data_IF_635562520632
#
_entry.id   IF_635562520632
#
_cell.length_a   1.000
_cell.length_b   1.000
_cell.length_c   1.000
_cell.angle_alpha   90.00
_cell.angle_beta   90.00
_cell.angle_gamma   90.00
#
_symmetry.space_group_name_H-M   'P 1'
#
loop_
_entity.id
_entity.type
_entity.pdbx_description
1 polymer ?
#
# COMPACT_ATOMS: atom_id res chain seq x y z
N UNK A 1 51.64 -0.55 62.31
CA UNK A 1 50.35 0.39 62.30
C UNK A 1 50.64 1.43 60.99
N UNK A 2 49.64 1.49 60.19
CA UNK A 2 49.82 2.47 58.95
C UNK A 2 49.06 2.66 58.01
N UNK A 3 47.69 2.71 58.39
CA UNK A 3 46.45 3.93 57.75
C UNK A 3 46.41 2.95 56.58
N UNK A 4 44.91 2.65 56.41
CA UNK A 4 44.25 2.27 54.62
C UNK A 4 44.12 3.37 54.38
N UNK A 5 44.02 3.23 52.64
CA UNK A 5 43.23 4.62 51.87
C UNK A 5 42.62 3.36 51.03
N UNK A 6 41.10 3.57 50.78
CA UNK A 6 40.39 2.80 50.79
C UNK A 6 40.06 3.65 49.47
N UNK A 7 40.64 4.03 48.51
CA UNK A 7 39.79 5.22 46.99
C UNK A 7 38.41 4.93 46.91
N UNK A 8 38.12 5.93 47.61
CA UNK A 8 36.76 6.31 47.54
C UNK A 8 35.98 5.58 45.99
N UNK A 9 35.08 4.60 45.48
CA UNK A 9 34.65 4.29 44.77
C UNK A 9 33.41 4.88 44.66
N UNK A 10 33.57 6.31 43.50
CA UNK A 10 32.35 7.16 43.03
C UNK A 10 31.05 6.37 43.00
N UNK A 11 30.16 6.68 44.11
CA UNK A 11 29.08 5.85 43.61
C UNK A 11 28.43 6.42 42.30
N UNK A 12 28.63 6.22 41.06
CA UNK A 12 28.27 6.31 40.32
C UNK A 12 26.34 6.06 40.49
N UNK A 13 25.82 7.26 40.43
CA UNK A 13 24.06 7.42 40.66
C UNK A 13 23.63 6.02 39.74
N UNK A 14 23.49 5.48 40.11
CA UNK A 14 21.92 4.16 39.39
C UNK A 14 21.45 5.10 38.50
N UNK A 15 20.91 6.05 38.13
CA UNK A 15 19.85 6.51 37.77
C UNK A 15 20.32 7.59 36.27
N UNK A 16 21.24 8.01 36.37
CA UNK A 16 21.81 8.79 35.90
C UNK A 16 22.34 7.99 33.99
N UNK A 17 22.42 6.85 34.25
CA UNK A 17 22.81 6.05 32.58
C UNK A 17 21.62 5.56 32.10
N UNK A 18 20.85 4.48 33.28
CA UNK A 18 19.84 4.32 32.95
C UNK A 18 18.53 5.53 32.14
N UNK A 19 18.41 6.61 32.69
CA UNK A 19 17.80 7.56 31.96
C UNK A 19 18.12 8.09 30.51
N UNK A 20 19.61 7.80 31.00
CA UNK A 20 20.17 7.99 28.85
C UNK A 20 19.80 7.16 28.18
N UNK A 21 19.71 5.86 28.75
CA UNK A 21 19.39 4.52 27.88
C UNK A 21 18.04 4.92 27.82
N UNK A 22 17.16 4.96 28.52
CA UNK A 22 15.29 4.86 27.92
C UNK A 22 15.24 6.23 27.30
N UNK A 23 15.71 7.12 27.23
CA UNK A 23 15.50 8.64 26.66
C UNK A 23 16.12 7.96 25.23
N UNK A 24 17.27 7.38 24.95
CA UNK A 24 17.28 6.97 23.51
C UNK A 24 16.74 5.93 23.03
N UNK A 25 16.52 4.83 24.18
CA UNK A 25 15.49 3.93 23.58
C UNK A 25 14.20 4.40 22.76
N UNK A 26 13.93 5.51 23.74
CA UNK A 26 12.67 5.87 23.22
C UNK A 26 12.35 6.52 22.12
N UNK A 27 13.28 7.43 21.62
CA UNK A 27 13.54 8.18 20.39
C UNK A 27 13.75 7.25 19.48
N UNK A 28 15.04 6.36 19.47
CA UNK A 28 14.95 5.46 18.25
C UNK A 28 13.67 4.41 18.24
N UNK A 29 12.52 4.29 19.32
CA UNK A 29 11.68 3.56 18.88
C UNK A 29 10.61 4.50 18.00
N UNK A 30 10.68 5.68 18.08
CA UNK A 30 9.85 6.15 17.52
C UNK A 30 10.72 6.51 16.14
N UNK A 31 11.66 6.27 15.91
CA UNK A 31 12.34 6.60 14.39
C UNK A 31 12.28 5.38 13.93
N UNK A 32 12.52 4.48 14.53
CA UNK A 32 11.91 2.87 13.89
C UNK A 32 10.44 2.80 13.29
N UNK A 33 9.65 2.88 14.40
CA UNK A 33 8.31 3.11 14.45
C UNK A 33 7.88 3.98 12.99
N UNK A 34 8.23 5.08 13.00
CA UNK A 34 8.11 6.29 11.61
C UNK A 34 8.78 5.64 10.34
N UNK A 35 9.73 5.03 10.39
CA UNK A 35 10.70 4.41 9.31
C UNK A 35 10.12 2.85 8.76
N UNK A 36 9.32 2.55 9.46
CA UNK A 36 8.43 0.99 9.41
C UNK A 36 7.39 1.60 8.89
N UNK A 37 6.32 2.46 8.95
CA UNK A 37 5.45 3.08 7.99
C UNK A 37 5.36 3.66 6.50
N UNK A 38 6.90 4.45 6.56
CA UNK A 38 7.27 4.37 4.95
C UNK A 38 7.80 3.30 4.69
N UNK A 39 8.62 2.66 4.97
CA UNK A 39 8.83 1.28 4.20
C UNK A 39 7.77 0.67 3.52
N UNK A 40 6.59 0.21 4.79
CA UNK A 40 5.16 -0.20 3.95
C UNK A 40 4.65 0.64 3.33
N UNK A 41 4.59 1.91 2.67
CA UNK A 41 4.28 2.70 1.89
C UNK A 41 4.94 2.42 0.69
N UNK A 42 6.13 2.81 0.53
CA UNK A 42 6.80 2.05 -0.67
C UNK A 42 6.94 0.47 -1.24
N UNK A 43 6.09 -0.24 -0.41
CA UNK A 43 5.88 -1.55 -0.39
C UNK A 43 4.45 -1.43 -1.58
N UNK A 44 3.21 -0.75 -0.73
CA UNK A 44 2.51 -0.05 -1.31
C UNK A 44 2.09 0.36 -2.70
N UNK A 45 3.03 0.48 -2.83
CA UNK A 45 2.64 1.80 -4.12
C UNK A 45 3.85 1.15 -5.22
N UNK A 46 4.81 0.21 -4.95
CA UNK A 46 5.38 -0.65 -5.67
C UNK A 46 3.99 -1.85 -5.98
N UNK A 47 3.36 -2.67 -5.35
CA UNK A 47 2.04 -3.20 -5.23
C UNK A 47 1.16 -2.46 -6.21
N UNK A 48 0.84 -1.20 -6.16
CA UNK A 48 0.01 -0.63 -7.09
C UNK A 48 0.28 -0.33 -8.30
N UNK A 49 1.92 -0.17 -8.93
CA UNK A 49 2.35 -0.04 -10.37
C UNK A 49 2.46 -1.28 -10.53
N UNK A 50 2.86 -2.36 -9.90
CA UNK A 50 2.82 -4.01 -10.47
C UNK A 50 1.46 -4.13 -10.67
N UNK A 51 0.14 -3.65 -9.73
CA UNK A 51 -1.22 -4.38 -10.43
C UNK A 51 -1.61 -3.72 -11.82
N UNK A 52 -1.70 -2.19 -11.71
CA UNK A 52 -1.44 -1.37 -12.67
C UNK A 52 -0.73 -1.63 -14.52
N UNK A 53 0.36 -2.07 -13.96
CA UNK A 53 1.13 -2.96 -15.05
C UNK A 53 0.44 -4.60 -15.70
N UNK A 54 -0.04 -5.05 -14.44
CA UNK A 54 -0.81 -6.58 -14.90
C UNK A 54 -2.03 -6.09 -15.67
N UNK A 55 -3.06 -5.36 -15.30
CA UNK A 55 -4.24 -5.04 -15.63
C UNK A 55 -3.74 -4.41 -16.68
N UNK A 56 -3.06 -3.66 -17.32
CA UNK A 56 -3.04 -2.84 -18.97
C UNK A 56 -2.26 -3.86 -19.82
N UNK A 57 -1.54 -5.73 -19.23
CA UNK A 57 -0.96 -6.27 -19.87
C UNK A 57 -2.56 -7.19 -20.36
N UNK A 58 -3.15 -7.33 -19.37
CA UNK A 58 -3.92 -8.14 -19.88
C UNK A 58 -4.87 -7.57 -20.59
N UNK A 59 -5.24 -6.67 -19.96
CA UNK A 59 -6.56 -5.54 -21.57
C UNK A 59 -6.11 -5.06 -22.66
N UNK A 60 -4.79 -5.37 -22.90
CA UNK A 60 -4.07 -5.14 -24.02
C UNK A 60 -3.87 -6.65 -24.96
N UNK A 61 -4.29 -7.70 -24.43
CA UNK A 61 -4.35 -8.70 -24.54
C UNK A 61 -5.84 -9.39 -24.56
N UNK A 62 -6.38 -8.44 -23.96
CA UNK A 62 -7.52 -8.98 -24.69
C UNK A 62 -8.39 -7.86 -25.56
N UNK A 63 -7.85 -6.77 -25.72
CA UNK A 63 -8.21 -6.09 -26.93
C UNK A 63 -7.82 -6.40 -28.37
N UNK A 64 -6.58 -7.14 -28.11
CA UNK A 64 -6.26 -7.75 -29.52
C UNK A 64 -6.51 -9.06 -29.51
N UNK A 65 -6.80 -9.92 -28.78
CA UNK A 65 -7.85 -11.07 -29.11
C UNK A 65 -9.26 -11.28 -29.40
N UNK A 66 -9.67 -9.79 -29.34
CA UNK A 66 -11.41 -9.38 -29.07
C UNK A 66 -11.99 -9.59 -30.78
N UNK A 67 -11.15 -8.70 -32.14
CA UNK A 67 -11.96 -8.85 -32.97
C UNK A 67 -12.16 -10.24 -33.38
N UNK A 68 -11.03 -11.12 -33.46
CA UNK A 68 -10.80 -12.51 -33.67
C UNK A 68 -11.89 -13.36 -33.11
N UNK A 69 -12.23 -12.93 -32.10
CA UNK A 69 -13.49 -13.73 -31.15
C UNK A 69 -14.55 -13.46 -31.34
N UNK A 70 -15.50 -11.91 -32.14
CA UNK A 70 -16.13 -11.72 -32.65
C UNK A 70 -16.37 -12.04 -34.09
N UNK A 71 -15.65 -11.99 -34.49
CA UNK A 71 -15.46 -12.40 -35.83
C UNK A 71 -16.24 -13.55 -36.69
N UNK A 72 -15.31 -15.03 -35.09
CA UNK A 72 -15.44 -16.52 -35.09
C UNK A 72 -17.14 -16.46 -34.60
N UNK A 73 -17.51 -15.87 -33.81
CA UNK A 73 -19.03 -15.95 -33.10
C UNK A 73 -19.98 -15.20 -33.68
N UNK A 74 -19.35 -14.32 -34.42
CA UNK A 74 -20.91 -13.64 -35.20
C UNK A 74 -21.88 -14.26 -35.91
N UNK A 75 -23.04 -12.84 -35.31
CA UNK A 75 -24.26 -13.07 -35.59
C UNK A 75 -25.25 -13.59 -36.99
N UNK A 76 -24.13 -13.70 -37.76
CA UNK A 76 -24.79 -14.37 -39.00
C UNK A 76 -24.39 -15.61 -39.69
N UNK A 77 -24.26 -16.24 -39.05
CA UNK A 77 -24.72 -18.02 -39.11
C UNK A 77 -25.42 -18.91 -37.50
N UNK A 78 -26.35 -19.33 -38.40
CA UNK A 78 -27.39 -20.75 -37.83
C UNK A 78 -27.47 -20.68 -37.20
N UNK A 79 -28.55 -19.67 -35.77
CA UNK A 79 -28.73 -19.74 -34.48
C UNK A 79 -27.54 -19.99 -33.65
N UNK A 80 -26.71 -18.91 -33.55
CA UNK A 80 -25.43 -18.89 -32.49
C UNK A 80 -25.69 -17.34 -31.80
N UNK A 81 -26.65 -16.76 -31.81
CA UNK A 81 -27.25 -15.66 -31.11
C UNK A 81 -26.84 -15.84 -29.55
N UNK A 82 -27.25 -16.80 -29.06
CA UNK A 82 -27.06 -16.98 -27.65
C UNK A 82 -25.53 -17.04 -27.01
N UNK A 83 -24.55 -17.88 -27.82
CA UNK A 83 -22.93 -17.39 -27.80
C UNK A 83 -22.26 -16.49 -27.99
N UNK A 84 -22.65 -15.64 -28.84
CA UNK A 84 -22.68 -14.48 -28.91
C UNK A 84 -22.66 -13.05 -28.34
N UNK A 85 -24.16 -13.43 -27.49
CA UNK A 85 -24.65 -12.35 -26.44
C UNK A 85 -23.49 -13.10 -25.32
N UNK A 86 -23.42 -14.09 -24.95
CA UNK A 86 -22.83 -14.84 -23.52
C UNK A 86 -21.34 -14.43 -23.87
N UNK A 87 -20.70 -14.30 -25.05
CA UNK A 87 -19.40 -13.66 -25.08
C UNK A 87 -18.94 -12.41 -24.99
N UNK A 88 -20.27 -11.55 -25.61
CA UNK A 88 -20.24 -10.01 -25.55
C UNK A 88 -20.60 -9.38 -24.02
N UNK A 89 -21.50 -10.35 -23.16
CA UNK A 89 -21.83 -10.02 -21.82
C UNK A 89 -19.98 -10.46 -21.07
N UNK A 90 -20.04 -11.17 -21.74
CA UNK A 90 -18.64 -11.70 -20.77
C UNK A 90 -17.74 -10.88 -20.86
N UNK A 91 -17.21 -10.33 -22.12
CA UNK A 91 -16.40 -9.54 -22.37
C UNK A 91 -16.22 -8.23 -21.37
N UNK A 92 -17.60 -7.56 -21.55
CA UNK A 92 -18.39 -6.27 -21.23
C UNK A 92 -17.87 -6.68 -19.52
N UNK A 93 -18.27 -7.73 -19.02
CA UNK A 93 -18.02 -8.00 -17.38
C UNK A 93 -16.96 -7.52 -17.25
N UNK A 94 -15.97 -8.79 -17.87
CA UNK A 94 -14.59 -8.45 -17.42
C UNK A 94 -13.61 -7.09 -17.72
N UNK A 95 -13.94 -6.60 -18.97
CA UNK A 95 -13.53 -5.26 -18.61
C UNK A 95 -14.23 -4.25 -18.15
N UNK A 96 -15.48 -4.11 -17.57
CA UNK A 96 -15.67 -3.75 -16.37
C UNK A 96 -14.81 -3.78 -15.15
N UNK A 97 -14.67 -5.20 -14.75
CA UNK A 97 -13.81 -5.37 -13.65
C UNK A 97 -12.37 -4.79 -13.84
N UNK A 98 -11.75 -4.58 -14.99
CA UNK A 98 -10.53 -4.55 -14.98
C UNK A 98 -10.59 -3.17 -14.96
N UNK A 99 -11.19 -2.31 -15.69
CA UNK A 99 -11.82 -0.87 -14.98
C UNK A 99 -11.77 -0.69 -14.08
N UNK A 100 -12.68 -1.22 -13.14
CA UNK A 100 -13.02 -1.04 -11.53
C UNK A 100 -11.74 -1.56 -10.93
N UNK A 101 -10.66 -2.31 -11.76
CA UNK A 101 -9.65 -2.57 -10.47
C UNK A 101 -8.21 -2.04 -10.78
N UNK A 102 -8.49 -1.20 -12.06
CA UNK A 102 -7.09 -0.11 -12.83
C UNK A 102 -7.45 1.03 -11.98
N UNK A 103 -8.67 2.00 -12.09
CA UNK A 103 -9.58 3.04 -11.04
C UNK A 103 -9.04 2.92 -9.54
N UNK A 104 -9.40 1.75 -8.70
CA UNK A 104 -8.78 1.19 -7.58
C UNK A 104 -7.62 1.40 -7.35
N UNK A 105 -6.89 1.18 -8.14
CA UNK A 105 -4.99 0.89 -8.03
C UNK A 105 -4.79 2.40 -8.29
N UNK A 106 -5.39 3.40 -9.28
CA UNK A 106 -4.82 4.92 -9.66
C UNK A 106 -5.49 5.44 -8.48
N UNK A 107 -6.49 5.27 -7.87
CA UNK A 107 -7.04 6.25 -6.67
C UNK A 107 -6.35 5.83 -5.43
N UNK A 108 -5.46 4.70 -5.32
CA UNK A 108 -4.67 4.38 -4.43
C UNK A 108 -3.44 5.36 -4.19
N UNK A 109 -3.10 5.51 -5.76
CA UNK A 109 -2.28 6.71 -5.86
C UNK A 109 -2.24 7.85 -5.79
N UNK A 110 -3.38 8.41 -6.94
CA UNK A 110 -3.08 9.99 -6.99
C UNK A 110 -3.84 10.96 -5.77
N UNK A 111 -4.82 9.81 -4.85
CA UNK A 111 -5.50 10.60 -3.68
C UNK A 111 -4.31 10.86 -2.78
N UNK A 112 -2.88 10.62 -3.03
CA UNK A 112 -1.73 10.07 -1.86
C UNK A 112 -0.72 11.03 -2.69
N UNK A 113 -0.57 12.03 -2.87
CA UNK A 113 0.36 13.24 -3.15
C UNK A 113 0.43 13.29 -1.77
N UNK A 114 1.05 13.35 -0.97
CA UNK A 114 1.78 13.91 0.51
C UNK A 114 1.21 15.32 0.15
N UNK A 115 0.66 15.87 1.15
CA UNK A 115 0.46 16.85 1.65
C UNK A 115 2.06 17.07 2.58
N UNK A 116 2.95 17.60 1.79
CA UNK A 116 4.50 17.44 2.70
C UNK A 116 4.48 17.29 4.02
N UNK A 117 5.34 16.53 4.54
CA UNK A 117 5.81 16.91 5.95
C UNK A 117 5.98 17.99 6.64
N UNK A 118 5.27 18.30 7.50
CA UNK A 118 5.41 19.59 8.06
C UNK A 118 6.76 20.12 7.90
N UNK A 119 6.83 20.92 7.50
CA UNK A 119 8.63 21.69 6.62
C UNK A 119 9.23 21.65 8.05
N UNK A 120 10.64 21.06 7.74
CA UNK A 120 11.94 21.30 8.45
C UNK A 120 11.59 22.57 9.89
N UNK A 121 10.72 23.53 8.78
CA UNK A 121 10.83 24.81 9.67
C UNK A 121 9.82 24.89 11.05
N UNK A 122 8.71 24.16 10.44
CA UNK A 122 7.40 24.17 11.50
C UNK A 122 7.92 23.11 12.85
N UNK A 123 8.81 22.41 12.73
CA UNK A 123 9.96 21.52 13.61
C UNK A 123 10.23 22.14 13.84
N UNK A 124 11.64 23.42 13.46
CA UNK A 124 11.93 24.16 14.22
C UNK A 124 11.15 25.54 14.80
N UNK A 125 10.27 25.66 14.75
CA UNK A 125 9.52 26.22 14.95
C UNK A 125 8.33 25.74 16.10
N UNK A 126 8.18 24.34 16.70
CA UNK A 126 7.97 23.55 17.72
C UNK A 126 9.29 24.32 18.75
N UNK A 127 9.98 23.88 17.91
CA UNK A 127 11.59 23.33 19.22
C UNK A 127 11.93 25.12 19.51
N UNK A 128 12.11 25.74 18.52
CA UNK A 128 12.05 27.59 19.22
C UNK A 128 10.75 28.29 20.08
N UNK A 129 9.36 27.56 20.14
CA UNK A 129 8.41 27.57 20.43
C UNK A 129 8.56 27.67 22.02
N UNK A 130 8.94 26.20 22.00
CA UNK A 130 9.05 25.74 23.54
C UNK A 130 10.43 26.37 24.70
N UNK A 131 11.67 26.36 23.69
CA UNK A 131 12.74 27.78 24.03
C UNK A 131 12.39 29.02 24.24
N UNK A 132 11.52 29.36 23.69
CA UNK A 132 11.39 31.14 23.98
C UNK A 132 9.97 30.90 24.93
N UNK A 133 9.06 29.91 25.22
CA UNK A 133 8.21 29.92 26.49
C UNK A 133 9.05 29.79 27.93
N UNK A 134 10.44 30.12 27.97
CA UNK A 134 10.96 29.99 28.63
C UNK A 134 10.76 28.68 29.54
N UNK A 135 10.75 27.12 28.52
CA UNK A 135 10.70 25.71 29.06
C UNK A 135 11.46 25.05 28.92
N UNK A 136 12.85 25.31 28.52
CA UNK A 136 13.95 24.28 28.02
C UNK A 136 13.67 23.09 28.64
N UNK A 137 13.96 21.67 28.27
CA UNK A 137 14.28 20.48 28.24
C UNK A 137 14.98 20.53 29.51
N UNK A 138 14.46 20.03 30.32
CA UNK A 138 15.43 19.88 32.03
C UNK A 138 16.05 18.67 31.80
N UNK A 139 15.84 17.38 30.93
CA UNK A 139 16.04 16.02 30.93
C UNK A 139 15.88 15.49 29.37
N UNK A 140 16.96 14.59 29.40
CA UNK A 140 17.48 13.96 27.69
C UNK A 140 15.33 13.19 27.84
N UNK A 141 15.11 12.48 28.55
CA UNK A 141 14.14 11.90 28.64
C UNK A 141 12.83 12.90 27.96
N UNK A 142 12.53 14.67 28.64
CA UNK A 142 11.89 14.96 28.30
C UNK A 142 11.96 15.82 26.78
N UNK A 143 13.10 15.68 26.30
CA UNK A 143 13.43 15.91 24.77
C UNK A 143 12.73 14.59 23.63
N UNK A 144 13.17 13.17 24.54
CA UNK A 144 12.60 12.00 23.66
C UNK A 144 11.02 11.85 23.61
N UNK A 145 10.52 12.57 24.81
CA UNK A 145 9.10 12.72 24.97
C UNK A 145 8.17 13.61 24.16
N UNK A 146 9.30 14.75 24.06
CA UNK A 146 8.87 16.11 22.92
C UNK A 146 9.27 15.34 21.89
N UNK A 147 9.90 14.79 21.55
CA UNK A 147 9.76 14.15 20.04
C UNK A 147 9.21 13.09 19.40
N UNK A 148 8.25 12.28 20.81
CA UNK A 148 7.46 11.17 20.18
C UNK A 148 6.47 11.80 19.86
N UNK A 149 5.70 13.08 20.78
CA UNK A 149 4.86 14.26 20.73
C UNK A 149 4.56 14.79 19.29
N UNK A 150 5.74 15.20 18.91
CA UNK A 150 5.97 15.83 17.51
C UNK A 150 5.68 14.98 16.45
N UNK A 151 5.95 14.09 16.28
CA UNK A 151 6.21 12.70 15.30
C UNK A 151 4.58 11.89 15.67
N UNK A 152 3.97 11.85 16.74
CA UNK A 152 2.54 11.04 16.83
C UNK A 152 1.44 11.48 15.89
N UNK A 153 1.27 13.16 15.63
CA UNK A 153 0.47 13.36 14.48
C UNK A 153 0.34 12.94 13.44
N UNK A 154 1.78 13.03 12.89
CA UNK A 154 2.54 12.66 11.33
C UNK A 154 2.32 11.18 11.37
N UNK A 155 2.52 10.33 12.24
CA UNK A 155 2.46 8.79 12.00
C UNK A 155 1.04 8.55 12.33
N UNK A 156 0.25 9.22 13.17
CA UNK A 156 -1.30 9.07 12.73
C UNK A 156 -1.82 8.82 11.35
N UNK A 157 -1.51 10.14 11.01
CA UNK A 157 -1.87 10.31 9.33
C UNK A 157 -1.33 9.19 8.93
N UNK A 158 -0.31 9.60 8.69
CA UNK A 158 0.83 8.01 8.05
C UNK A 158 0.38 6.72 7.62
N UNK A 159 -0.27 6.04 9.39
CA UNK A 159 -0.59 4.74 9.67
C UNK A 159 -2.33 4.89 8.81
N UNK A 160 -2.96 6.00 9.29
CA UNK A 160 -4.54 6.12 8.17
C UNK A 160 -4.67 5.94 7.03
N UNK A 161 -3.66 6.85 6.33
CA UNK A 161 -3.31 6.82 5.32
C UNK A 161 -2.69 5.36 4.50
N UNK A 162 -2.15 4.54 5.09
CA UNK A 162 -1.56 3.35 4.67
C UNK A 162 -2.64 2.43 4.97
N UNK A 163 -3.76 2.60 5.63
CA UNK A 163 -4.49 1.70 6.50
C UNK A 163 -5.39 1.98 4.88
N UNK A 164 -5.91 3.18 4.51
CA UNK A 164 -7.01 3.17 3.24
C UNK A 164 -6.04 2.72 1.94
N UNK A 165 -4.92 2.53 2.05
CA UNK A 165 -4.05 2.08 0.44
C UNK A 165 -3.70 0.65 0.81
N UNK A 166 -4.00 -0.17 1.73
CA UNK A 166 -4.36 -1.24 1.74
C UNK A 166 -5.98 -1.82 1.49
N UNK A 167 -6.66 -0.83 2.30
CA UNK A 167 -7.95 -1.62 1.73
C UNK A 167 -8.44 -1.46 0.35
N UNK A 168 -7.86 -0.04 -0.62
CA UNK A 168 -8.22 -0.05 -1.82
C UNK A 168 -6.80 -0.85 -2.50
N UNK A 169 -6.08 -1.59 -2.32
CA UNK A 169 -5.24 -2.32 -2.93
C UNK A 169 -5.70 -3.76 -3.22
N UNK A 170 -5.69 -4.19 -1.88
CA UNK A 170 -6.79 -5.57 -1.60
C UNK A 170 -8.12 -5.68 -2.55
N UNK A 171 -9.05 -4.39 -2.55
CA UNK A 171 -9.57 -4.48 -3.31
C UNK A 171 -9.79 -4.76 -4.69
N UNK A 172 -8.66 -4.41 -5.19
CA UNK A 172 -8.51 -4.18 -6.55
C UNK A 172 -7.88 -5.46 -6.96
N UNK A 173 -6.89 -5.69 -6.20
CA UNK A 173 -6.48 -7.40 -6.32
C UNK A 173 -7.18 -8.42 -6.25
N UNK A 174 -8.41 -8.39 -5.31
CA UNK A 174 -9.69 -9.56 -5.40
C UNK A 174 -10.24 -9.09 -6.76
N UNK A 175 -10.30 -7.77 -7.25
CA UNK A 175 -11.20 -7.66 -8.61
C UNK A 175 -10.63 -7.98 -9.62
N UNK A 176 -9.31 -8.13 -10.09
CA UNK A 176 -8.27 -8.86 -10.76
C UNK A 176 -8.54 -10.05 -10.70
N UNK A 177 -8.32 -10.60 -9.49
CA UNK A 177 -8.38 -12.27 -9.65
C UNK A 177 -9.37 -12.59 -9.95
N UNK A 178 -10.41 -12.15 -9.35
CA UNK A 178 -12.31 -12.25 -9.96
C UNK A 178 -12.21 -12.03 -11.67
N UNK A 179 -11.59 -10.75 -12.40
CA UNK A 179 -12.03 -10.39 -13.54
C UNK A 179 -10.91 -11.86 -14.23
N UNK A 180 -9.49 -12.13 -13.91
CA UNK A 180 -8.76 -12.95 -14.51
C UNK A 180 -9.48 -14.42 -14.55
N UNK A 181 -10.04 -14.90 -13.46
CA UNK A 181 -11.19 -16.07 -13.32
C UNK A 181 -12.23 -16.38 -14.11
N UNK A 182 -12.71 -15.28 -14.18
CA UNK A 182 -13.81 -15.32 -15.49
C UNK A 182 -13.45 -15.29 -16.68
N UNK A 183 -12.02 -14.40 -16.93
CA UNK A 183 -11.99 -14.80 -18.36
C UNK A 183 -11.69 -16.19 -18.15
N UNK A 184 -10.63 -16.85 -17.72
CA UNK A 184 -10.18 -18.36 -18.16
C UNK A 184 -11.72 -19.46 -18.03
N UNK A 185 -12.87 -18.85 -17.05
CA UNK A 185 -13.62 -19.46 -17.35
C UNK A 185 -14.68 -19.77 -18.83
N UNK A 186 -14.50 -17.96 -19.12
CA UNK A 186 -14.97 -18.00 -20.25
C UNK A 186 -14.25 -19.09 -21.77
N UNK A 187 -13.13 -18.74 -21.33
CA UNK A 187 -12.02 -19.49 -22.37
C UNK A 187 -12.54 -21.13 -22.27
N UNK A 188 -12.51 -21.50 -20.91
CA UNK A 188 -12.32 -22.50 -21.00
C UNK A 188 -14.15 -23.31 -21.87
N UNK A 189 -14.79 -22.56 -21.62
CA UNK A 189 -16.51 -22.77 -21.58
C UNK A 189 -16.22 -22.93 -23.22
N UNK A 190 -15.38 -21.75 -24.12
CA UNK A 190 -15.81 -21.99 -25.70
C UNK A 190 -14.53 -22.86 -25.97
N UNK A 191 -14.12 -22.94 -25.29
CA UNK A 191 -12.99 -24.20 -26.05
C UNK A 191 -14.04 -25.64 -25.65
N UNK A 192 -14.55 -26.20 -24.65
CA UNK A 192 -15.15 -27.33 -24.29
C UNK A 192 -16.50 -27.54 -25.19
N UNK A 193 -17.14 -26.06 -25.61
CA UNK A 193 -18.09 -25.87 -26.45
C UNK A 193 -17.56 -26.06 -28.37
N UNK A 194 -16.22 -25.77 -28.57
CA UNK A 194 -15.29 -26.38 -29.80
C UNK A 194 -15.05 -27.30 -30.18
N UNK A 195 -14.64 -28.73 -28.79
CA UNK A 195 -14.26 -29.38 -28.98
C UNK A 195 -15.76 -30.57 -28.73
N UNK A 196 -16.40 -30.55 -27.76
CA UNK A 196 -17.45 -31.05 -27.85
C UNK A 196 -18.68 -30.92 -29.31
N UNK A 197 -18.58 -29.80 -29.45
CA UNK A 197 -19.81 -29.61 -30.96
C UNK A 197 -18.87 -29.28 -32.06
N UNK A 198 -17.83 -30.03 -32.63
CA UNK A 198 -17.29 -29.63 -33.85
C UNK A 198 -17.91 -30.06 -35.21
N UNK A 199 -18.61 -31.41 -35.15
CA UNK A 199 -19.57 -32.11 -36.10
C UNK A 199 -21.19 -31.01 -36.34
N UNK A 200 -21.36 -30.07 -36.23
CA UNK A 200 -22.40 -29.57 -36.45
C UNK A 200 -22.21 -28.06 -37.26
N UNK A 201 -20.83 -27.99 -37.54
CA UNK A 201 -20.49 -26.55 -38.23
C UNK A 201 -19.32 -27.28 -39.56
N UNK A 202 -19.52 -28.53 -39.92
CA UNK A 202 -19.21 -28.92 -41.18
C UNK A 202 -20.49 -29.00 -42.12
#
# INVERSE_FOLDING_TARGET
MGKRSRKQKESVAPGFDAVDYSAEYLSWMAELSYRTELSRRDSYERLSNCLLSCVSIISVALLTVAPLLFERYSYNDNGAAASFVLLASGYVVVMLLLGASFLLSLLSQVRLKMSVLASPTDLKEYVAGEVSRGAPFASPMEVAEGKAKAVQPHFESLNRKNEYMRKFLKASMILLIVAVSVCLFLVCLFSLFDFLLPSFWS
#
